data_IF_443525924993
#
_entry.id   IF_443525924993
#
_cell.length_a   1.000
_cell.length_b   1.000
_cell.length_c   1.000
_cell.angle_alpha   90.00
_cell.angle_beta   90.00
_cell.angle_gamma   90.00
#
_symmetry.space_group_name_H-M   'P 1'
#
loop_
_entity.id
_entity.type
_entity.pdbx_description
1 polymer ?
#
# COMPACT_ATOMS: atom_id res chain seq x y z
N UNK A 1 4.65 10.43 6.99
CA UNK A 1 3.46 10.28 7.40
C UNK A 1 2.35 10.48 5.99
N UNK A 2 1.64 9.44 5.74
CA UNK A 2 0.56 9.69 4.60
C UNK A 2 -0.25 11.18 4.59
N UNK A 3 0.57 12.12 4.09
CA UNK A 3 0.23 13.49 4.22
C UNK A 3 0.92 14.22 2.95
N UNK A 4 -0.23 14.85 2.01
CA UNK A 4 0.11 15.56 1.18
C UNK A 4 1.34 16.57 1.17
N UNK A 5 0.99 17.46 1.88
CA UNK A 5 2.28 18.58 2.27
C UNK A 5 3.37 18.01 2.80
N UNK A 6 3.35 17.33 3.19
CA UNK A 6 4.58 16.69 3.50
C UNK A 6 5.15 15.76 2.35
N UNK A 7 4.68 15.13 1.62
CA UNK A 7 4.64 14.23 0.03
C UNK A 7 5.39 15.18 -0.03
N UNK A 8 4.62 16.33 -0.85
CA UNK A 8 4.89 17.69 -1.87
C UNK A 8 6.15 17.81 -1.12
N UNK A 9 6.02 18.78 0.30
CA UNK A 9 7.83 19.24 0.29
C UNK A 9 8.90 17.97 0.78
N UNK A 10 8.95 16.86 0.39
CA UNK A 10 9.57 16.08 0.61
C UNK A 10 10.09 15.70 -1.18
N UNK A 11 9.11 16.17 -2.37
CA UNK A 11 9.36 15.69 -3.58
C UNK A 11 10.42 17.21 -4.11
N UNK A 12 9.86 18.29 -3.50
CA UNK A 12 10.85 19.80 -3.83
C UNK A 12 11.82 20.30 -3.19
N UNK A 13 12.47 18.83 -2.45
CA UNK A 13 13.38 18.96 -1.07
C UNK A 13 14.12 17.69 -1.89
N UNK A 14 13.88 17.20 -2.75
CA UNK A 14 14.51 15.49 -2.72
C UNK A 14 15.23 14.74 -2.46
N UNK A 15 13.93 14.62 -1.37
CA UNK A 15 14.01 14.09 0.46
C UNK A 15 14.46 12.61 0.54
N UNK A 16 13.11 11.84 -0.51
CA UNK A 16 13.35 10.30 -0.22
C UNK A 16 12.36 10.26 -1.86
N UNK A 17 12.91 8.54 -2.20
CA UNK A 17 12.11 8.48 -3.33
C UNK A 17 11.44 7.10 -3.31
N UNK A 18 10.22 7.15 -2.29
CA UNK A 18 9.42 6.36 -2.03
C UNK A 18 8.89 6.51 -0.96
N UNK A 19 7.03 6.53 -0.53
CA UNK A 19 6.10 6.83 -0.01
C UNK A 19 5.58 5.79 0.91
N UNK A 20 5.88 5.27 2.23
CA UNK A 20 5.40 4.28 3.25
C UNK A 20 3.89 4.86 3.15
N UNK A 21 2.96 3.90 2.71
CA UNK A 21 1.33 4.49 2.23
C UNK A 21 0.45 3.82 3.58
N UNK A 22 -0.07 4.26 4.48
CA UNK A 22 -0.82 4.08 5.71
C UNK A 22 -2.11 4.57 5.71
N UNK A 23 -3.46 4.12 5.38
CA UNK A 23 -4.45 5.07 4.69
C UNK A 23 -5.15 5.49 6.23
N UNK A 24 -5.18 4.94 7.31
CA UNK A 24 -5.24 5.65 8.90
C UNK A 24 -4.45 6.90 9.26
N UNK A 25 -3.70 7.13 8.85
CA UNK A 25 -2.55 8.59 8.80
C UNK A 25 -3.28 9.57 8.22
N UNK A 26 -4.19 9.34 7.35
CA UNK A 26 -4.78 10.53 6.80
C UNK A 26 -6.25 10.52 6.73
N UNK A 27 -6.78 9.62 6.82
CA UNK A 27 -8.27 9.33 7.53
C UNK A 27 -9.00 9.04 6.40
N UNK A 28 -9.26 9.27 4.98
CA UNK A 28 -10.48 8.60 4.13
C UNK A 28 -9.51 7.68 2.77
N UNK A 29 -10.45 7.00 2.10
CA UNK A 29 -9.43 6.08 1.39
C UNK A 29 -8.95 7.22 0.09
N UNK A 30 -10.37 8.26 -0.83
CA UNK A 30 -10.12 9.00 -1.31
C UNK A 30 -9.03 10.13 -1.33
N UNK A 31 -8.60 10.15 -0.08
CA UNK A 31 -7.06 10.84 0.32
C UNK A 31 -5.79 10.43 0.17
N UNK A 32 -5.99 9.31 0.83
CA UNK A 32 -4.54 8.07 0.71
C UNK A 32 -4.93 7.96 -1.10
N UNK A 33 -5.50 7.66 -1.55
CA UNK A 33 -5.40 7.79 -3.37
C UNK A 33 -4.69 8.59 -3.51
N UNK A 34 -5.27 9.79 -3.28
CA UNK A 34 -4.76 11.24 -3.67
C UNK A 34 -2.83 11.17 -3.51
N UNK A 35 -2.66 10.22 -2.13
CA UNK A 35 -1.80 10.78 -2.05
C UNK A 35 -0.53 9.11 -2.45
N UNK A 36 -0.79 8.48 -2.93
CA UNK A 36 -0.37 7.20 -3.45
C UNK A 36 -0.29 7.74 -5.11
N UNK A 37 -1.31 8.84 -5.84
CA UNK A 37 -1.12 9.34 -6.60
C UNK A 37 -0.13 10.48 -7.39
N UNK A 38 0.34 11.35 -5.98
CA UNK A 38 1.14 12.42 -5.86
C UNK A 38 2.23 11.73 -6.07
N UNK A 39 2.92 10.77 -4.92
CA UNK A 39 4.21 10.35 -4.93
C UNK A 39 4.34 9.50 -6.54
N UNK A 40 3.39 8.72 -6.97
CA UNK A 40 3.77 7.39 -8.24
C UNK A 40 3.94 8.71 -9.44
N UNK A 41 2.74 10.13 -9.59
CA UNK A 41 3.31 10.87 -10.00
C UNK A 41 5.07 12.04 -10.50
N UNK A 42 5.53 11.24 -8.86
CA UNK A 42 6.63 12.50 -8.94
C UNK A 42 7.45 11.38 -9.15
N UNK A 43 7.50 9.81 -9.79
CA UNK A 43 8.42 8.80 -10.02
C UNK A 43 8.34 7.92 -8.81
N UNK A 44 8.00 8.57 -7.45
CA UNK A 44 8.34 7.29 -6.48
C UNK A 44 7.77 6.08 -6.31
N UNK A 45 8.24 5.40 -5.57
CA UNK A 45 7.79 4.05 -5.10
C UNK A 45 6.38 4.31 -3.65
N UNK A 46 5.84 3.33 -4.09
CA UNK A 46 4.65 3.02 -3.07
C UNK A 46 5.26 1.68 -2.57
N UNK A 47 5.16 1.60 -1.59
CA UNK A 47 4.51 0.93 -0.73
C UNK A 47 3.51 0.97 0.60
N UNK A 48 2.37 -0.09 0.25
CA UNK A 48 1.48 0.13 1.11
C UNK A 48 1.22 -0.56 2.58
N UNK A 49 1.17 -0.29 3.74
CA UNK A 49 1.75 -0.73 4.69
C UNK A 49 0.19 -0.89 5.62
N UNK A 50 0.77 -1.88 6.69
CA UNK A 50 0.07 -2.20 8.06
C UNK A 50 0.44 -1.35 9.27
N UNK A 51 -0.27 -1.52 10.23
CA UNK A 51 -0.04 -0.97 10.81
C UNK A 51 0.16 -1.63 12.23
N UNK A 52 1.00 -1.55 13.51
CA UNK A 52 1.47 -2.66 14.45
C UNK A 52 0.33 -3.16 15.34
N UNK A 53 -0.70 -2.35 15.72
CA UNK A 53 -1.86 -2.80 16.09
C UNK A 53 -3.05 -3.32 14.85
N UNK A 54 -3.52 -4.23 14.35
CA UNK A 54 -4.03 -4.43 12.88
C UNK A 54 -5.08 -5.47 13.55
N UNK A 55 -6.48 -5.73 12.22
CA UNK A 55 -7.25 -6.45 12.56
C UNK A 55 -7.02 -7.91 11.17
N UNK A 56 -8.14 -8.57 11.65
CA UNK A 56 -8.63 -9.26 10.45
C UNK A 56 -8.56 -9.01 9.44
N UNK A 57 -9.02 -7.47 8.88
CA UNK A 57 -9.24 -6.80 7.95
C UNK A 57 -8.67 -6.75 6.67
N UNK A 58 -8.38 -7.00 5.75
CA UNK A 58 -7.67 -7.41 4.68
C UNK A 58 -7.69 -6.00 3.34
N UNK A 59 -8.13 -4.90 3.77
CA UNK A 59 -8.59 -3.91 2.66
C UNK A 59 -7.13 -3.21 2.00
N UNK A 60 -6.13 -3.43 2.85
CA UNK A 60 -4.93 -2.85 2.03
C UNK A 60 -4.00 -3.87 1.19
N UNK A 61 -4.32 -4.91 0.83
CA UNK A 61 -3.96 -6.16 0.05
C UNK A 61 -5.23 -5.35 -1.04
N UNK A 62 -5.99 -5.53 -1.52
CA UNK A 62 -6.90 -4.74 -2.24
C UNK A 62 -6.62 -3.25 -2.80
N UNK A 63 -6.30 -2.27 -1.92
CA UNK A 63 -5.88 -1.23 -2.17
C UNK A 63 -4.47 -1.48 -2.27
N UNK A 64 -3.45 -2.47 -2.22
CA UNK A 64 -1.89 -2.47 -2.95
C UNK A 64 -2.47 -2.69 -4.79
N UNK A 65 -3.04 -3.61 -4.59
CA UNK A 65 -3.28 -4.05 -5.93
C UNK A 65 -4.13 -2.80 -6.62
N UNK A 66 -5.16 -2.66 -6.26
CA UNK A 66 -5.78 -1.90 -7.39
C UNK A 66 -5.36 -0.23 -7.70
N UNK A 67 -4.23 0.19 -6.62
CA UNK A 67 -3.34 1.28 -6.74
C UNK A 67 -2.21 0.84 -7.58
N UNK A 68 -1.93 -0.47 -8.20
CA UNK A 68 -0.61 -0.99 -8.37
C UNK A 68 0.68 -0.54 -8.03
N UNK A 69 0.73 -0.45 -6.77
CA UNK A 69 2.35 -0.10 -5.61
C UNK A 69 3.23 -0.93 -6.00
N UNK A 70 2.86 -2.40 -5.98
CA UNK A 70 3.77 -2.84 -6.44
C UNK A 70 4.58 -3.88 -5.17
N UNK A 71 3.88 -3.38 -4.14
CA UNK A 71 5.16 -3.62 -2.50
C UNK A 71 3.93 -3.54 -1.79
N UNK A 72 3.78 -4.22 -1.00
CA UNK A 72 3.25 -4.21 0.73
C UNK A 72 4.22 -5.08 1.56
N UNK A 73 3.68 -4.63 2.58
CA UNK A 73 4.33 -5.09 3.90
C UNK A 73 3.62 -4.89 5.19
N UNK A 74 2.99 -6.02 5.55
CA UNK A 74 1.89 -6.46 6.25
C UNK A 74 1.90 -7.46 7.45
N UNK A 75 3.63 -7.53 7.79
CA UNK A 75 4.24 -8.05 8.40
C UNK A 75 4.87 -9.15 8.30
N UNK A 76 4.95 -10.31 9.39
CA UNK A 76 6.03 -11.56 9.20
C UNK A 76 4.42 -12.76 8.70
N UNK A 77 5.02 -13.78 8.31
CA UNK A 77 3.92 -14.86 7.64
C UNK A 77 3.29 -15.21 8.88
N UNK A 78 3.11 -15.29 10.12
CA UNK A 78 2.76 -15.45 10.83
C UNK A 78 1.50 -14.05 11.48
N UNK A 79 0.99 -14.95 12.49
CA UNK A 79 -0.74 -14.09 13.18
C UNK A 79 -1.83 -14.00 12.46
N UNK A 80 -2.94 -14.43 12.38
CA UNK A 80 -3.92 -13.96 11.98
C UNK A 80 -4.30 -12.79 11.25
N UNK A 81 -3.86 -11.77 11.86
CA UNK A 81 -4.12 -10.29 11.15
C UNK A 81 -3.22 -10.22 10.45
N UNK A 82 -2.02 -10.69 10.25
CA UNK A 82 -1.37 -10.14 8.85
C UNK A 82 -1.49 -11.28 8.11
N UNK A 83 -1.49 -13.14 8.06
CA UNK A 83 -1.67 -13.95 7.09
C UNK A 83 -3.29 -13.47 6.30
N UNK A 84 -4.18 -12.75 6.63
CA UNK A 84 -5.49 -12.29 6.21
C UNK A 84 -5.12 -11.66 5.05
N UNK A 85 -4.14 -10.99 5.00
CA UNK A 85 -4.23 -9.71 4.03
C UNK A 85 -2.91 -11.18 2.98
N UNK A 86 -2.44 -11.79 3.24
CA UNK A 86 -1.26 -12.58 2.22
C UNK A 86 -2.66 -13.56 1.51
N UNK A 87 -3.10 -14.40 2.10
CA UNK A 87 -3.85 -14.79 2.03
C UNK A 87 -5.19 -14.34 0.98
N UNK A 88 -5.74 -12.67 1.37
CA UNK A 88 -6.14 -11.64 0.08
C UNK A 88 -5.62 -11.49 -1.37
N UNK A 89 -3.78 -11.42 -0.98
CA UNK A 89 -3.32 -11.57 -1.97
C UNK A 89 -2.98 -12.44 -3.25
N UNK A 90 -3.28 -13.52 -2.70
CA UNK A 90 -2.83 -15.09 -3.26
C UNK A 90 -4.33 -15.37 -3.90
N UNK A 91 -5.63 -14.31 -3.46
CA UNK A 91 -7.24 -14.80 -3.81
C UNK A 91 -6.97 -13.89 -5.00
N UNK A 92 -6.70 -12.75 -5.03
CA UNK A 92 -6.76 -11.49 -5.96
C UNK A 92 -5.83 -12.01 -7.13
N UNK A 93 -4.56 -12.87 -7.07
CA UNK A 93 -3.73 -13.49 -8.06
C UNK A 93 -4.89 -14.07 -8.88
N UNK A 94 -5.28 -15.17 -7.85
CA UNK A 94 -6.07 -16.15 -8.51
C UNK A 94 -7.43 -15.76 -9.34
N UNK A 95 -8.04 -14.81 -9.32
CA UNK A 95 -9.09 -14.00 -10.09
C UNK A 95 -8.84 -12.98 -10.69
N UNK A 96 -7.83 -12.55 -10.97
CA UNK A 96 -7.46 -12.16 -11.93
C UNK A 96 -6.72 -12.82 -13.38
N UNK A 97 -7.11 -11.88 -14.29
CA UNK A 97 -6.43 -12.90 -15.68
C UNK A 97 -5.36 -12.74 -16.14
N UNK A 98 -5.00 -12.01 -15.74
CA UNK A 98 -3.44 -11.55 -16.62
C UNK A 98 -2.35 -11.14 -15.36
N UNK A 99 -1.78 -11.46 -13.80
CA UNK A 99 -1.08 -11.36 -12.95
C UNK A 99 0.33 -11.27 -13.81
N UNK A 100 1.01 -10.02 -13.57
CA UNK A 100 2.15 -9.90 -14.13
C UNK A 100 3.29 -10.95 -13.16
N UNK A 101 2.84 -10.86 -11.74
CA UNK A 101 3.52 -12.18 -11.26
C UNK A 101 2.58 -13.25 -11.02
N UNK A 102 2.77 -14.25 -10.66
CA UNK A 102 2.19 -15.65 -10.54
C UNK A 102 3.21 -16.30 -9.18
N UNK A 103 2.65 -16.27 -8.07
CA UNK A 103 3.05 -17.38 -6.53
C UNK A 103 3.20 -18.51 -7.29
N UNK A 104 4.02 -18.92 -6.72
CA UNK A 104 4.59 -20.79 -7.54
C UNK A 104 4.18 -21.79 -6.23
#
# INVERSE_FOLDING_TARGET
>A
VTNPVRIEKGIEMNACSALLLKPNQIGTVSEAVKACKMAQNAGWNVMVSHRSGETADDFIADLAVGLNTGQIKSGAPARGERVSKYNRIAWLEHIIENPIYKMS
#
